data_IF_119770135618
#
_entry.id   IF_119770135618
#
_cell.length_a   1.000
_cell.length_b   1.000
_cell.length_c   1.000
_cell.angle_alpha   90.00
_cell.angle_beta   90.00
_cell.angle_gamma   90.00
#
_symmetry.space_group_name_H-M   'P 1'
#
loop_
_entity.id
_entity.type
_entity.pdbx_description
1 polymer ?
#
# COMPACT_ATOMS: atom_id res chain seq x y z
N UNK A 1 -10.50 8.67 19.47
CA UNK A 1 -10.65 8.30 17.87
C UNK A 1 -9.22 8.40 17.74
N UNK A 2 -8.92 7.50 17.01
CA UNK A 2 -7.62 7.28 16.63
C UNK A 2 -7.40 7.47 15.00
N UNK A 3 -6.63 8.79 14.47
CA UNK A 3 -6.28 8.73 13.39
C UNK A 3 -5.40 7.75 12.48
N UNK A 4 -5.94 7.17 11.39
CA UNK A 4 -5.28 6.10 10.55
C UNK A 4 -5.26 6.66 9.03
N UNK A 5 -3.69 6.21 8.62
CA UNK A 5 -4.69 6.46 6.85
C UNK A 5 -4.99 5.24 6.49
N UNK A 6 -6.08 6.05 6.08
CA UNK A 6 -7.61 5.09 5.53
C UNK A 6 -6.82 4.57 3.90
N UNK A 7 -5.55 5.26 3.27
CA UNK A 7 -5.08 3.85 2.51
C UNK A 7 -4.10 2.30 2.96
N UNK A 8 -4.00 2.33 3.91
CA UNK A 8 -3.83 1.13 4.46
C UNK A 8 -4.06 0.02 4.36
N UNK A 9 -5.26 -0.11 4.35
CA UNK A 9 -5.66 -1.29 4.25
C UNK A 9 -5.68 -1.66 2.88
N UNK A 10 -6.09 -1.17 1.88
CA UNK A 10 -5.84 -1.18 0.45
C UNK A 10 -4.26 -1.57 -0.19
N UNK A 11 -3.38 -0.68 0.40
CA UNK A 11 -2.03 -0.90 0.19
C UNK A 11 -1.75 -2.57 0.76
N UNK A 12 -2.26 -2.87 1.50
CA UNK A 12 -1.49 -4.31 2.78
C UNK A 12 -2.20 -5.53 1.55
N UNK A 13 -3.43 -4.61 0.99
CA UNK A 13 -4.46 -5.75 0.34
C UNK A 13 -3.72 -6.19 -1.55
N UNK A 14 -3.68 -4.93 -1.92
CA UNK A 14 -2.73 -4.64 -3.19
C UNK A 14 -1.33 -4.99 -3.01
N UNK A 15 -0.40 -5.32 -2.26
CA UNK A 15 1.05 -5.70 -2.02
C UNK A 15 0.98 -7.19 -2.05
N UNK A 16 0.45 -8.11 -1.17
CA UNK A 16 -0.05 -9.24 -1.11
C UNK A 16 -0.89 -9.78 -2.52
N UNK A 17 -1.37 -9.31 -3.39
CA UNK A 17 -1.66 -9.57 -4.67
C UNK A 17 -0.64 -9.22 -5.34
N UNK A 18 -0.44 -8.06 -5.62
CA UNK A 18 1.00 -8.05 -6.86
C UNK A 18 2.68 -8.97 -6.26
N UNK A 19 2.60 -9.30 -5.36
CA UNK A 19 4.18 -10.33 -4.65
C UNK A 19 3.41 -11.55 -4.72
N UNK A 20 2.45 -12.01 -4.55
CA UNK A 20 2.18 -13.15 -5.06
C UNK A 20 1.70 -14.05 -6.31
N UNK A 21 1.19 -12.63 -7.19
CA UNK A 21 0.79 -12.97 -8.61
C UNK A 21 2.19 -12.81 -9.11
N UNK A 22 3.61 -12.83 -9.00
CA UNK A 22 5.15 -12.26 -9.60
C UNK A 22 5.95 -13.33 -9.03
N UNK A 23 6.36 -14.11 -9.83
CA UNK A 23 7.54 -15.12 -9.66
C UNK A 23 8.88 -14.09 -9.22
N UNK A 24 8.98 -12.81 -9.98
CA UNK A 24 9.84 -11.99 -9.78
C UNK A 24 10.24 -11.18 -8.49
N UNK A 25 9.21 -11.16 -7.58
CA UNK A 25 9.37 -10.82 -6.39
C UNK A 25 9.23 -11.86 -5.23
N UNK A 26 9.85 -11.66 -3.96
CA UNK A 26 9.51 -12.33 -2.42
C UNK A 26 8.18 -11.91 -2.06
N UNK A 27 7.25 -13.23 -1.74
CA UNK A 27 6.02 -12.57 -0.88
C UNK A 27 5.82 -12.87 0.36
N UNK A 28 7.19 -13.17 0.96
CA UNK A 28 7.36 -13.31 2.38
C UNK A 28 6.56 -11.98 3.31
N UNK A 29 6.65 -12.37 4.53
CA UNK A 29 5.57 -11.16 5.45
C UNK A 29 6.69 -10.01 5.58
N UNK A 30 8.04 -10.38 5.75
CA UNK A 30 9.35 -8.86 5.77
C UNK A 30 9.14 -8.56 4.23
N UNK A 31 8.81 -8.75 3.23
CA UNK A 31 8.97 -8.58 2.00
C UNK A 31 7.45 -7.44 1.89
N UNK A 32 6.34 -8.11 1.96
CA UNK A 32 4.87 -7.21 1.95
C UNK A 32 4.98 -5.97 3.19
N UNK A 33 5.45 -6.35 4.10
CA UNK A 33 5.86 -5.09 5.37
C UNK A 33 6.94 -4.05 4.86
N UNK A 34 7.72 -4.11 4.40
CA UNK A 34 8.69 -3.33 3.67
C UNK A 34 8.19 -3.01 2.31
N UNK A 35 7.50 -3.30 1.90
CA UNK A 35 7.12 -2.91 0.20
C UNK A 35 5.87 -2.21 0.71
N UNK A 36 5.20 -2.65 1.76
CA UNK A 36 3.67 -1.37 1.99
C UNK A 36 3.91 -0.42 3.08
N UNK A 37 5.17 -0.94 3.67
CA UNK A 37 5.64 0.68 4.69
C UNK A 37 6.48 1.86 3.26
N UNK A 38 6.96 1.08 2.12
CA UNK A 38 8.13 2.01 1.13
C UNK A 38 6.91 2.73 0.61
N UNK A 39 5.77 1.73 0.32
CA UNK A 39 4.54 2.46 -1.04
C UNK A 39 3.78 3.69 0.21
N UNK A 40 3.42 3.39 1.30
CA UNK A 40 2.35 4.41 2.06
C UNK A 40 3.62 5.27 2.07
N UNK A 41 4.77 5.38 2.57
CA UNK A 41 5.60 6.78 2.65
C UNK A 41 5.57 7.31 1.31
N UNK A 42 5.29 7.16 0.27
CA UNK A 42 5.84 7.87 -1.10
C UNK A 42 3.81 8.03 -1.37
N UNK A 43 3.19 7.29 -1.03
CA UNK A 43 1.68 8.01 -0.89
C UNK A 43 0.80 8.76 -0.23
N UNK A 44 0.50 10.13 -1.18
CA UNK A 44 -0.41 10.85 -0.39
C UNK A 44 -0.97 10.29 0.90
N UNK A 45 -0.92 10.38 2.24
CA UNK A 45 -1.78 9.80 3.15
C UNK A 45 -3.34 10.69 3.17
N UNK A 46 -4.58 9.78 3.64
CA UNK A 46 -5.44 9.66 3.79
C UNK A 46 -6.06 9.72 5.08
N UNK A 47 -6.90 10.97 5.75
CA UNK A 47 -7.19 10.66 7.16
C UNK A 47 -8.33 11.39 7.15
N UNK A 48 -9.42 10.54 8.19
CA UNK A 48 -10.42 11.82 8.37
C UNK A 48 -10.74 11.73 9.98
N UNK A 49 -11.46 13.17 10.23
CA UNK A 49 -11.66 13.53 11.74
C UNK A 49 -12.95 13.16 12.04
N UNK A 50 -13.67 12.60 11.50
CA UNK A 50 -14.97 11.72 11.57
C UNK A 50 -15.09 10.37 11.40
N UNK A 51 -16.59 9.99 11.31
CA UNK A 51 -16.70 8.29 10.52
C UNK A 51 -17.37 8.52 9.35
N UNK A 52 -18.20 10.05 9.49
CA UNK A 52 -18.57 9.81 7.93
C UNK A 52 -17.94 10.62 7.14
N UNK A 53 -16.43 11.44 7.35
CA UNK A 53 -15.52 11.80 6.63
C UNK A 53 -14.89 10.87 5.87
N UNK A 54 -14.76 9.56 7.22
CA UNK A 54 -13.99 8.22 6.07
C UNK A 54 -14.85 7.73 5.20
N UNK A 55 -16.27 7.64 5.28
CA UNK A 55 -16.93 6.70 4.47
C UNK A 55 -17.09 8.23 3.36
N UNK A 56 -17.27 8.93 3.64
CA UNK A 56 -16.88 10.66 1.84
C UNK A 56 -15.68 10.04 1.34
N UNK A 57 -14.42 10.14 2.32
CA UNK A 57 -13.29 9.83 1.76
C UNK A 57 -13.10 8.22 0.82
N UNK A 58 -13.75 7.52 1.44
CA UNK A 58 -13.44 6.12 0.72
C UNK A 58 -13.73 6.28 -0.37
N UNK A 59 -15.57 6.71 -0.55
CA UNK A 59 -16.14 6.66 -2.01
C UNK A 59 -16.18 7.45 -2.96
N UNK A 60 -15.22 8.99 -2.60
CA UNK A 60 -14.82 9.81 -3.72
C UNK A 60 -12.95 9.73 -3.87
N UNK A 61 -12.29 9.35 -3.54
CA UNK A 61 -11.50 9.18 -3.46
C UNK A 61 -10.15 7.62 -3.80
N UNK A 62 -10.34 7.02 -2.45
CA UNK A 62 -9.88 5.67 -2.08
C UNK A 62 -10.42 4.93 -3.46
N UNK A 63 -11.67 5.03 -3.47
CA UNK A 63 -11.91 4.36 -4.46
C UNK A 63 -11.82 5.02 -5.78
N UNK A 64 -11.16 5.84 -5.89
CA UNK A 64 -11.22 6.16 -7.64
C UNK A 64 -9.97 5.42 -8.58
N UNK A 65 -10.57 5.09 -9.73
CA UNK A 65 -9.29 4.60 -10.95
C UNK A 65 -8.17 5.45 -10.50
N UNK A 66 -7.73 6.58 -10.58
CA UNK A 66 -6.54 7.18 -10.14
C UNK A 66 -5.96 7.11 -9.42
N UNK A 67 -6.59 7.26 -7.68
CA UNK A 67 -5.50 6.10 -6.45
C UNK A 67 -5.61 5.02 -7.00
N UNK A 68 -6.56 4.10 -7.31
CA UNK A 68 -6.06 2.57 -7.43
C UNK A 68 -4.36 2.12 -8.60
N UNK A 69 -4.21 3.30 -9.59
CA UNK A 69 -3.40 3.21 -10.12
C UNK A 69 -2.51 3.90 -9.78
N UNK A 70 -2.31 4.85 -8.95
CA UNK A 70 -1.43 5.57 -8.30
C UNK A 70 -0.28 4.39 -7.22
N UNK A 71 -1.55 3.72 -6.65
CA UNK A 71 -1.19 2.68 -5.57
C UNK A 71 -0.40 1.64 -6.68
N UNK A 72 -0.98 0.83 -7.07
CA UNK A 72 -0.19 -0.14 -8.04
C UNK A 72 1.53 0.22 -8.72
N UNK A 73 1.00 1.47 -9.29
CA UNK A 73 2.46 1.76 -9.74
C UNK A 73 3.48 2.14 -8.63
N UNK A 74 2.75 2.35 -7.33
CA UNK A 74 3.70 2.94 -6.24
C UNK A 74 4.38 1.64 -5.30
N UNK A 75 2.99 0.69 -5.21
CA UNK A 75 3.86 -0.76 -4.69
C UNK A 75 4.74 -1.41 -5.93
N UNK A 76 4.70 -1.50 -7.01
CA UNK A 76 5.56 -1.66 -8.12
C UNK A 76 7.21 -1.17 -8.20
N UNK A 77 6.95 0.42 -7.88
CA UNK A 77 8.23 0.80 -7.88
C UNK A 77 8.63 0.39 -6.21
N UNK A 78 8.48 0.21 -5.37
CA UNK A 78 8.47 -0.23 -3.68
C UNK A 78 8.97 -1.98 -3.81
N UNK A 79 7.78 -2.87 -4.80
CA UNK A 79 8.20 -4.16 -4.53
C UNK A 79 10.14 -4.33 -5.58
N UNK A 80 10.79 -3.47 -6.67
CA UNK A 80 11.82 -2.98 -7.21
C UNK A 80 12.89 -2.57 -5.94
N UNK A 81 12.61 -2.17 -5.15
CA UNK A 81 13.78 -1.33 -4.80
C UNK A 81 13.66 -2.35 -3.19
N UNK A 82 12.82 -2.99 -2.77
CA UNK A 82 13.19 -4.14 -1.82
C UNK A 82 13.94 -5.44 -2.65
N UNK A 83 13.10 -5.72 -3.51
CA UNK A 83 13.57 -6.96 -4.39
C UNK A 83 15.05 -6.83 -4.43
N UNK A 84 15.87 -5.38 -4.95
CA UNK A 84 17.22 -5.38 -4.75
C UNK A 84 18.10 -5.54 -3.85
N UNK A 85 17.75 -5.41 -2.47
CA UNK A 85 17.96 -5.78 -1.32
C UNK A 85 17.42 -6.45 0.02
N UNK A 86 16.38 -7.46 -0.07
CA UNK A 86 15.19 -8.02 1.16
C UNK A 86 16.37 -7.69 2.14
N UNK A 87 15.26 -7.48 3.45
CA UNK A 87 15.80 -7.43 5.07
C UNK A 87 15.80 -8.88 5.74
N UNK A 88 14.44 -10.04 4.78
CA UNK A 88 14.66 -11.29 5.38
C UNK A 88 16.11 -11.95 4.45
N UNK A 89 16.43 -13.20 6.10
CA UNK A 89 17.89 -13.63 5.59
C UNK A 89 19.03 -13.31 7.02
N UNK A 90 18.24 -11.89 7.51
CA UNK A 90 19.12 -11.59 8.41
C UNK A 90 19.13 -12.37 9.90
#
# INVERSE_FOLDING_TARGET
MVSKNLLKKRVEEEVAEVLEESDEFCACEQCKADVSALALNNLRPRYAGSDEGEVVLESTDISSTQTEMDIYRTILEAAKVVNKRPHHDR
#
